data_IF_565910081582
#
_entry.id   IF_565910081582
#
_cell.length_a   1.000
_cell.length_b   1.000
_cell.length_c   1.000
_cell.angle_alpha   90.00
_cell.angle_beta   90.00
_cell.angle_gamma   90.00
#
_symmetry.space_group_name_H-M   'P 1'
#
loop_
_entity.id
_entity.type
_entity.pdbx_description
1 polymer ?
#
# COMPACT_ATOMS: atom_id res chain seq x y z
N UNK A 1 -2.39 14.78 -6.32
CA UNK A 1 -0.95 15.03 -5.19
C UNK A 1 -0.61 13.69 -5.23
N UNK A 2 0.91 13.69 -5.90
CA UNK A 2 1.77 12.74 -5.67
C UNK A 2 2.75 12.55 -4.56
N UNK A 3 3.08 11.45 -4.23
CA UNK A 3 4.01 11.50 -2.74
C UNK A 3 5.04 12.08 -2.32
N UNK A 4 5.60 13.19 -3.30
CA UNK A 4 6.94 13.66 -3.49
C UNK A 4 6.03 15.22 -2.82
N UNK A 5 5.32 15.38 -4.01
CA UNK A 5 4.61 16.57 -3.76
C UNK A 5 4.34 16.78 -2.40
N UNK A 6 3.42 15.67 -1.13
CA UNK A 6 3.24 16.07 0.29
C UNK A 6 4.63 15.99 0.90
N UNK A 7 5.33 15.28 0.73
CA UNK A 7 7.01 15.25 1.33
C UNK A 7 7.52 16.25 1.25
N UNK A 8 7.88 17.19 0.01
CA UNK A 8 8.36 18.55 -0.43
C UNK A 8 7.29 19.68 0.51
N UNK A 9 5.87 19.52 0.55
CA UNK A 9 4.95 20.49 1.63
C UNK A 9 5.59 20.26 3.16
N UNK A 10 5.69 19.05 3.52
CA UNK A 10 5.80 18.82 5.14
C UNK A 10 7.16 19.50 5.32
N UNK A 11 8.02 19.47 4.38
CA UNK A 11 9.35 19.95 4.72
C UNK A 11 9.45 21.15 4.68
N UNK A 12 8.55 21.78 3.72
CA UNK A 12 8.34 23.54 3.79
C UNK A 12 7.60 23.94 5.18
N UNK A 13 6.73 23.35 5.82
CA UNK A 13 6.23 23.35 6.70
C UNK A 13 6.85 22.96 7.92
N UNK A 14 8.33 22.82 7.78
CA UNK A 14 8.99 22.39 8.82
C UNK A 14 8.56 21.06 9.92
N UNK A 15 7.72 20.58 9.30
CA UNK A 15 6.88 18.93 9.69
C UNK A 15 8.22 17.74 9.52
N UNK A 16 9.18 17.91 9.00
CA UNK A 16 9.94 17.05 8.20
C UNK A 16 11.33 17.48 7.56
N UNK A 17 12.30 16.68 7.92
CA UNK A 17 13.71 17.03 7.33
C UNK A 17 13.89 16.63 6.34
N UNK A 18 14.83 17.01 5.37
CA UNK A 18 15.17 16.27 3.94
C UNK A 18 15.98 15.20 3.90
N UNK A 19 15.65 13.52 3.80
CA UNK A 19 16.85 12.86 3.64
C UNK A 19 16.63 12.05 3.01
N UNK A 20 17.99 12.00 1.75
CA UNK A 20 18.20 11.61 0.34
C UNK A 20 17.75 10.15 0.02
N UNK A 21 17.80 8.98 1.20
CA UNK A 21 17.14 7.67 0.95
C UNK A 21 15.35 8.23 1.28
N UNK A 22 14.86 8.70 1.86
CA UNK A 22 13.40 9.24 1.82
C UNK A 22 12.98 9.50 0.36
N UNK A 23 13.44 10.47 -0.55
CA UNK A 23 13.70 11.39 -1.32
C UNK A 23 13.50 10.36 -2.63
N UNK A 24 14.62 9.40 -2.25
CA UNK A 24 14.82 8.20 -3.61
C UNK A 24 13.80 7.07 -3.30
N UNK A 25 13.26 6.50 -2.15
CA UNK A 25 12.12 6.30 -1.88
C UNK A 25 10.88 6.25 -2.42
N UNK A 26 10.39 7.65 -2.39
CA UNK A 26 9.13 8.65 -2.56
C UNK A 26 9.53 8.71 -4.11
N UNK A 27 10.34 8.50 -5.07
CA UNK A 27 10.34 8.66 -6.51
C UNK A 27 9.97 7.27 -6.64
N UNK A 28 10.16 6.13 -6.47
CA UNK A 28 9.45 5.29 -6.31
C UNK A 28 8.16 5.28 -6.36
N UNK A 29 7.61 5.62 -5.21
CA UNK A 29 6.37 5.46 -4.74
C UNK A 29 5.26 6.66 -5.57
N UNK A 30 5.84 7.58 -6.49
CA UNK A 30 4.95 8.25 -7.19
C UNK A 30 5.13 7.26 -8.64
N UNK A 31 6.27 6.83 -8.69
CA UNK A 31 6.19 5.69 -9.96
C UNK A 31 4.25 4.77 -9.42
N UNK A 32 4.72 3.92 -8.68
CA UNK A 32 4.12 2.78 -8.47
C UNK A 32 2.30 3.66 -8.00
N UNK A 33 2.35 4.82 -7.91
CA UNK A 33 1.24 5.77 -7.76
C UNK A 33 0.48 5.83 -9.06
N UNK A 34 1.77 6.62 -9.66
CA UNK A 34 0.74 6.86 -11.18
C UNK A 34 0.25 5.60 -12.18
N UNK A 35 0.90 4.18 -11.53
CA UNK A 35 0.76 2.63 -12.18
C UNK A 35 -0.43 2.50 -11.53
N UNK A 36 -0.57 3.00 -10.54
CA UNK A 36 -2.33 2.30 -9.86
C UNK A 36 -3.16 2.74 -10.24
N UNK A 37 -3.20 4.57 -10.35
CA UNK A 37 -4.29 5.39 -10.89
C UNK A 37 -4.34 4.97 -12.38
N UNK A 38 -3.41 5.03 -13.30
CA UNK A 38 -3.77 4.85 -14.41
C UNK A 38 -4.09 3.16 -14.65
N UNK A 39 -3.85 2.43 -14.18
CA UNK A 39 -5.11 0.93 -13.45
C UNK A 39 -6.36 1.54 -13.90
N UNK A 40 -6.49 1.92 -12.48
CA UNK A 40 -7.74 2.04 -12.08
C UNK A 40 -8.85 2.91 -13.17
N UNK A 41 -8.27 3.70 -13.98
CA UNK A 41 -9.51 4.16 -15.02
C UNK A 41 -9.21 3.39 -16.30
N UNK A 42 -8.42 1.88 -16.62
CA UNK A 42 -8.32 1.21 -18.01
C UNK A 42 -9.44 0.72 -17.62
N UNK A 43 -10.12 0.05 -19.07
CA UNK A 43 -11.22 -0.46 -19.10
C UNK A 43 -10.48 -2.38 -19.31
N UNK A 44 -9.21 -2.80 -18.73
CA UNK A 44 -8.08 -3.44 -19.18
C UNK A 44 -7.94 -3.71 -17.76
N UNK A 45 -8.73 -4.00 -16.49
CA UNK A 45 -8.27 -3.91 -15.28
C UNK A 45 -7.49 -4.57 -14.62
N UNK A 46 -6.94 -6.23 -15.62
CA UNK A 46 -6.12 -7.18 -15.25
C UNK A 46 -4.73 -7.06 -15.00
N UNK A 47 -4.26 -5.93 -15.03
CA UNK A 47 -2.77 -6.54 -15.28
C UNK A 47 -2.47 -5.74 -13.99
N UNK A 48 -1.38 -7.21 -13.39
CA UNK A 48 -1.21 -6.71 -11.98
C UNK A 48 0.05 -5.91 -11.94
N UNK A 49 0.50 -4.99 -11.01
CA UNK A 49 1.16 -4.39 -10.55
C UNK A 49 1.94 -4.93 -9.48
N UNK A 50 3.13 -4.71 -9.82
CA UNK A 50 4.51 -5.04 -8.76
C UNK A 50 4.19 -4.04 -7.95
N UNK A 51 4.33 -4.58 -6.56
CA UNK A 51 4.21 -3.95 -4.87
C UNK A 51 5.74 -3.38 -4.51
N UNK A 52 5.80 -2.76 -3.37
CA UNK A 52 6.93 -1.79 -2.96
C UNK A 52 7.59 -3.26 -1.58
N UNK A 53 8.37 -3.60 -1.28
CA UNK A 53 8.64 -3.80 0.26
C UNK A 53 9.92 -3.05 1.01
N UNK A 54 9.62 -2.21 1.91
CA UNK A 54 10.23 -1.55 2.76
C UNK A 54 11.46 -2.08 3.66
N UNK A 55 12.46 -2.31 3.52
CA UNK A 55 13.35 -2.48 4.81
C UNK A 55 14.05 -1.19 5.21
N UNK A 56 14.13 -1.26 6.26
CA UNK A 56 15.08 -0.38 6.61
C UNK A 56 15.17 -0.42 8.67
N UNK A 57 16.16 -0.62 9.30
CA UNK A 57 16.08 -0.01 10.89
C UNK A 57 14.84 0.79 11.26
N UNK A 58 14.05 0.28 12.21
CA UNK A 58 13.40 1.00 13.01
C UNK A 58 13.76 2.45 13.45
N UNK A 59 12.97 3.05 13.10
CA UNK A 59 12.96 4.64 13.46
C UNK A 59 13.54 5.54 12.50
N UNK A 60 13.88 4.77 10.87
CA UNK A 60 14.02 5.22 10.07
C UNK A 60 12.68 6.20 8.72
N UNK A 61 11.17 6.14 9.68
CA UNK A 61 10.65 6.96 9.06
C UNK A 61 9.84 6.03 8.08
N UNK A 62 9.73 4.72 7.82
CA UNK A 62 9.49 4.09 7.04
C UNK A 62 7.49 4.01 6.92
N UNK A 63 7.23 4.64 8.40
CA UNK A 63 5.77 4.41 8.51
C UNK A 63 5.29 5.68 8.28
N UNK A 64 6.39 6.59 8.47
CA UNK A 64 5.53 7.48 7.75
C UNK A 64 5.76 8.19 6.23
N UNK A 65 6.60 7.05 5.61
CA UNK A 65 6.65 6.88 3.73
C UNK A 65 5.40 6.43 3.65
N UNK A 66 5.10 5.23 4.46
CA UNK A 66 3.57 4.20 3.78
C UNK A 66 2.34 5.68 4.33
N UNK A 67 2.65 6.28 5.35
CA UNK A 67 1.35 7.19 5.55
C UNK A 67 1.70 8.53 4.34
N UNK A 68 2.33 9.06 3.84
CA UNK A 68 2.29 9.42 2.47
C UNK A 68 2.07 9.22 1.90
N UNK A 69 2.35 8.19 1.14
CA UNK A 69 1.71 7.26 -0.38
C UNK A 69 0.36 6.83 0.04
N UNK A 70 -0.02 6.19 1.29
CA UNK A 70 -1.76 6.11 1.22
C UNK A 70 -2.49 7.44 1.36
N UNK A 71 -1.94 8.52 1.82
CA UNK A 71 -2.89 9.55 1.78
C UNK A 71 -2.98 10.25 0.78
N UNK A 72 -2.10 10.33 -0.17
CA UNK A 72 -1.70 10.57 -1.73
C UNK A 72 -2.41 9.90 -2.52
N UNK A 73 -2.11 8.46 -2.10
CA UNK A 73 -2.95 7.85 -3.57
C UNK A 73 -4.48 8.05 -3.52
N UNK A 74 -4.91 7.93 -4.76
CA UNK A 74 -6.36 8.86 -4.78
C UNK A 74 -7.42 8.07 -5.49
N UNK A 75 -7.37 6.83 -4.94
CA UNK A 75 -8.31 5.40 -5.20
C UNK A 75 -9.44 4.90 -3.35
N UNK A 76 -9.89 4.71 -3.94
CA UNK A 76 -11.15 4.62 -2.98
C UNK A 76 -11.20 3.57 -1.88
N UNK A 77 -10.69 2.24 -3.00
CA UNK A 77 -10.53 0.98 -2.25
C UNK A 77 -9.02 0.86 -2.16
N UNK A 78 -8.52 1.45 -1.07
CA UNK A 78 -6.98 1.20 -0.48
C UNK A 78 -7.73 1.22 1.06
N UNK A 79 -6.70 0.06 1.52
CA UNK A 79 -6.93 -0.13 2.98
C UNK A 79 -5.22 -0.28 3.25
N UNK A 80 -4.93 0.01 5.14
CA UNK A 80 -4.00 0.45 5.38
C UNK A 80 -4.31 -0.61 6.77
N UNK A 81 -3.21 -1.75 6.75
CA UNK A 81 -3.72 -2.68 8.20
C UNK A 81 -1.97 -3.33 8.48
N UNK A 82 -1.86 -3.34 10.01
CA UNK A 82 -1.01 -3.61 10.78
C UNK A 82 -1.05 -5.29 10.17
N UNK A 83 0.11 -6.29 9.83
CA UNK A 83 0.93 -7.13 9.11
C UNK A 83 0.15 -8.22 9.83
N UNK A 84 0.46 -8.09 11.67
CA UNK A 84 -0.21 -9.08 12.51
C UNK A 84 -1.78 -9.22 12.35
N UNK A 85 -2.45 -8.19 12.24
CA UNK A 85 -3.79 -7.98 12.29
C UNK A 85 -4.35 -8.73 11.28
N UNK A 86 -3.49 -8.32 9.75
CA UNK A 86 -4.64 -9.01 8.86
C UNK A 86 -3.91 -10.67 8.36
N UNK A 87 -2.58 -10.81 9.07
CA UNK A 87 -2.26 -12.29 9.55
C UNK A 87 -4.00 -13.43 10.28
N UNK A 88 -4.16 -12.54 11.17
CA UNK A 88 -4.73 -13.01 12.67
C UNK A 88 -6.43 -13.53 11.46
N UNK A 89 -6.69 -12.37 10.67
CA UNK A 89 -8.23 -12.48 10.11
C UNK A 89 -7.80 -13.45 9.22
N UNK A 90 -6.60 -13.52 8.35
CA UNK A 90 -6.63 -14.13 7.34
C UNK A 90 -6.54 -15.87 7.72
N UNK A 91 -5.93 -16.06 9.13
CA UNK A 91 -6.28 -16.92 9.66
C UNK A 91 -7.74 -17.94 10.09
N UNK A 92 -8.15 -16.91 10.39
CA UNK A 92 -9.73 -16.71 10.89
C UNK A 92 -10.70 -17.08 9.85
N UNK A 93 -10.45 -16.46 8.60
CA UNK A 93 -11.01 -16.81 7.39
C UNK A 93 -11.23 -18.14 6.84
N UNK A 94 -9.55 -18.85 7.22
CA UNK A 94 -8.88 -19.76 6.53
C UNK A 94 -9.82 -20.99 7.89
N UNK A 95 -9.35 -20.83 8.76
CA UNK A 95 -10.46 -22.05 9.54
C UNK A 95 -12.16 -21.98 9.10
N UNK A 96 -12.58 -20.50 9.00
CA UNK A 96 -13.98 -20.81 8.34
C UNK A 96 -13.98 -21.60 7.00
N UNK A 97 -12.84 -21.37 6.53
CA UNK A 97 -12.99 -21.87 4.66
C UNK A 97 -12.70 -23.53 4.68
N UNK A 98 -12.18 -23.99 6.00
CA UNK A 98 -11.72 -25.66 6.44
C UNK A 98 -13.04 -26.45 5.82
N UNK A 99 -12.62 -27.29 4.57
CA UNK A 99 -12.99 -28.48 3.76
C UNK A 99 -13.42 -28.04 2.55
N UNK A 100 -13.15 -26.64 2.30
CA UNK A 100 -13.35 -25.74 1.08
C UNK A 100 -12.16 -26.31 0.38
N UNK A 101 -12.58 -26.30 -0.88
CA UNK A 101 -11.51 -26.51 -2.29
C UNK A 101 -10.74 -25.33 -1.91
N UNK A 102 -9.24 -25.28 -2.04
CA UNK A 102 -8.93 -24.11 -2.22
C UNK A 102 -9.07 -23.20 -1.49
N UNK A 103 -8.96 -22.88 -0.09
CA UNK A 103 -9.40 -21.95 0.60
C UNK A 103 -8.69 -20.48 0.68
N UNK A 104 -7.45 -21.18 -0.08
CA UNK A 104 -6.47 -19.53 0.39
C UNK A 104 -6.62 -18.64 -1.06
N UNK A 105 -7.40 -19.34 -1.78
CA UNK A 105 -7.94 -18.50 -3.08
C UNK A 105 -9.07 -17.86 -2.94
N UNK A 106 -9.82 -18.56 -2.33
CA UNK A 106 -11.56 -18.06 -1.77
C UNK A 106 -11.18 -16.79 -0.96
N UNK A 107 -9.90 -16.66 0.40
CA UNK A 107 -9.94 -15.91 1.02
C UNK A 107 -9.27 -14.56 0.26
N UNK A 108 -8.14 -14.84 -0.47
CA UNK A 108 -7.67 -13.59 -1.70
C UNK A 108 -8.97 -12.87 -2.38
N UNK A 109 -9.52 -13.65 -3.33
CA UNK A 109 -10.76 -13.25 -3.48
C UNK A 109 -11.96 -12.73 -3.03
N UNK A 110 -12.23 -12.86 -1.73
CA UNK A 110 -12.65 -12.11 -0.77
C UNK A 110 -11.86 -10.49 -0.60
N UNK A 111 -10.79 -10.68 -0.50
CA UNK A 111 -10.40 -9.53 0.03
C UNK A 111 -10.31 -8.62 -1.48
N UNK A 112 -10.01 -8.59 -2.47
CA UNK A 112 -10.02 -8.01 -3.82
C UNK A 112 -11.16 -8.11 -4.17
N UNK A 113 -12.30 -8.13 -3.53
CA UNK A 113 -13.81 -7.74 -3.73
C UNK A 113 -13.74 -6.19 -3.01
N UNK A 114 -12.92 -5.77 -2.27
CA UNK A 114 -13.00 -4.55 -1.34
C UNK A 114 -12.05 -3.74 -1.85
N UNK A 115 -10.91 -4.38 -2.27
CA UNK A 115 -9.76 -4.08 -1.52
C UNK A 115 -8.55 -3.99 -3.30
N UNK A 116 -8.28 -2.58 -3.57
CA UNK A 116 -7.15 -2.76 -4.89
C UNK A 116 -6.11 -2.63 -4.12
N UNK A 117 -5.50 -2.15 -3.51
CA UNK A 117 -4.34 -1.46 -2.81
C UNK A 117 -4.49 -1.80 -1.24
N UNK A 118 -3.54 -2.93 -1.07
CA UNK A 118 -2.98 -3.38 0.44
C UNK A 118 -1.78 -2.32 0.98
N UNK A 119 -1.59 -1.64 2.32
CA UNK A 119 -0.50 -1.48 3.02
C UNK A 119 -0.19 -2.07 4.19
N UNK A 120 0.51 -2.82 4.27
CA UNK A 120 1.27 -3.21 5.44
C UNK A 120 2.07 -2.54 6.36
N UNK A 121 1.92 -2.50 7.30
CA UNK A 121 2.53 -1.46 8.29
C UNK A 121 3.12 -2.89 9.53
#
# INVERSE_FOLDING_TARGET
MKPTDLYSNLIADGQLSFDKEQKSLLDKLDKLNGALIKRSKSWFKRKSIKGLYIRGEVGRGKTQMMDIFFETLDLKKKKRIHFHRFMKLLHEDLDQLSGQKDPLKIAADNISKDTEVLCFD
#
